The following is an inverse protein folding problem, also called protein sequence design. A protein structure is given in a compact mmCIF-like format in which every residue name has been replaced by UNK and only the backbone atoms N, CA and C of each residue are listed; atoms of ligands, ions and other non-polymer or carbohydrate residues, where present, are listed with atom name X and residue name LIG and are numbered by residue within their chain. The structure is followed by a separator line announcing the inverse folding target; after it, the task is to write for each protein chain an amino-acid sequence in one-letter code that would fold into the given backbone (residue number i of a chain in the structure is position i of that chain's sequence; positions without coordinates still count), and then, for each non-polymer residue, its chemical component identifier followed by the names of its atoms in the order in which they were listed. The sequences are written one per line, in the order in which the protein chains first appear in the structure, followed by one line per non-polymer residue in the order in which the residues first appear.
data_IF_244155357503
#
_entry.id   IF_244155357503
#
_cell.length_a   1.000
_cell.length_b   1.000
_cell.length_c   1.000
_cell.angle_alpha   90.00
_cell.angle_beta   90.00
_cell.angle_gamma   90.00
#
_symmetry.space_group_name_H-M   'P 1'
#
loop_
_entity.id
_entity.type
_entity.pdbx_description
1 polymer ?
#
# COMPACT_ATOMS: atom_id res chain seq x y z
N UNK A 1 -0.76 15.17 -1.28
CA UNK A 1 -1.29 15.00 0.35
C UNK A 1 -2.10 13.56 0.46
N UNK A 2 -1.37 12.73 1.11
CA UNK A 2 -2.19 11.55 0.64
C UNK A 2 -2.89 11.03 1.75
N UNK A 3 -4.60 10.65 1.52
CA UNK A 3 -6.12 10.45 2.19
C UNK A 3 -6.08 8.80 2.45
N UNK A 4 -6.19 8.68 3.37
CA UNK A 4 -6.91 7.43 3.92
C UNK A 4 -8.01 7.76 4.08
N UNK A 5 -9.17 6.63 3.87
CA UNK A 5 -10.41 6.48 4.48
C UNK A 5 -10.56 5.04 4.80
N UNK A 6 -11.09 4.75 5.84
CA UNK A 6 -11.53 2.84 6.42
C UNK A 6 -13.02 3.27 6.78
N UNK A 7 -13.85 2.55 5.99
CA UNK A 7 -15.26 2.20 6.76
C UNK A 7 -15.88 0.89 7.07
N UNK A 8 -15.90 0.85 7.90
CA UNK A 8 -17.21 -0.14 8.43
C UNK A 8 -18.47 -0.53 8.40
N UNK A 9 -19.08 0.57 8.08
CA UNK A 9 -20.70 0.37 7.97
C UNK A 9 -20.91 0.34 6.48
N UNK A 10 -19.81 0.45 5.35
CA UNK A 10 -20.43 0.43 4.09
C UNK A 10 -20.77 -0.65 3.84
N UNK A 11 -21.73 -1.26 2.84
CA UNK A 11 -22.56 -2.51 2.77
C UNK A 11 -21.43 -2.88 1.29
N UNK A 12 -20.78 -2.18 0.69
CA UNK A 12 -19.77 -2.61 -0.24
C UNK A 12 -18.75 -3.24 0.06
N UNK A 13 -17.90 -4.10 -0.63
CA UNK A 13 -16.54 -4.56 -0.01
C UNK A 13 -15.94 -3.81 -1.39
N UNK A 14 -14.32 -2.38 -0.84
CA UNK A 14 -13.54 -1.80 -1.40
C UNK A 14 -12.40 -2.19 -1.13
N UNK A 15 -11.21 -2.17 -1.42
CA UNK A 15 -10.12 -2.27 -1.33
C UNK A 15 -9.65 -1.47 -2.31
N UNK A 16 -8.56 -0.19 -2.18
CA UNK A 16 -8.79 0.13 -3.84
C UNK A 16 -7.40 1.40 -3.02
N UNK A 17 -6.29 2.11 -4.35
CA UNK A 17 -5.29 2.92 -4.27
C UNK A 17 -5.17 3.61 -5.30
N UNK A 18 -5.48 4.70 -5.34
CA UNK A 18 -4.96 5.45 -6.54
C UNK A 18 -3.67 6.62 -6.15
N UNK A 19 -2.70 6.50 -6.82
CA UNK A 19 -1.35 7.45 -7.03
C UNK A 19 -1.44 8.03 -8.15
N UNK A 20 -1.45 9.55 -7.47
CA UNK A 20 -1.41 10.54 -9.06
C UNK A 20 -0.18 11.58 -8.85
N UNK A 21 0.74 11.57 -9.91
CA UNK A 21 1.42 11.82 -9.97
C UNK A 21 1.84 13.11 -11.37
N UNK A 22 2.45 13.76 -11.30
CA UNK A 22 2.50 14.79 -12.53
C UNK A 22 2.87 14.08 -13.69
N UNK A 23 2.96 13.31 -13.81
CA UNK A 23 3.24 12.54 -15.24
C UNK A 23 2.27 11.44 -15.23
N UNK A 24 1.47 11.32 -14.62
CA UNK A 24 0.20 10.03 -14.91
C UNK A 24 -0.32 9.53 -13.43
N UNK A 25 -1.08 8.77 -13.21
CA UNK A 25 -2.25 8.27 -12.59
C UNK A 25 -1.66 6.54 -12.43
N UNK A 26 -1.91 6.04 -11.33
CA UNK A 26 -1.77 4.71 -11.12
C UNK A 26 -3.16 4.40 -10.05
N UNK A 27 -4.23 3.26 -10.57
CA UNK A 27 -4.85 2.91 -9.46
C UNK A 27 -4.59 1.29 -9.33
N UNK A 28 -4.97 1.15 -7.91
CA UNK A 28 -4.95 -0.22 -7.88
C UNK A 28 -6.35 -0.66 -7.10
N UNK A 29 -6.69 -2.02 -7.91
CA UNK A 29 -8.10 -2.11 -6.71
C UNK A 29 -7.36 -4.25 -6.25
N UNK A 30 -7.38 -3.85 -4.90
CA UNK A 30 -7.21 -5.36 -3.88
C UNK A 30 -8.29 -6.06 -4.15
N UNK A 31 -8.87 -6.08 -4.60
CA UNK A 31 -10.05 -6.80 -5.24
C UNK A 31 -10.04 -7.69 -6.01
N UNK A 32 -10.26 -7.02 -7.48
CA UNK A 32 -10.31 -7.54 -8.50
C UNK A 32 -8.44 -8.14 -8.77
N UNK A 33 -7.65 -7.57 -7.74
CA UNK A 33 -6.27 -7.75 -8.31
C UNK A 33 -5.55 -7.47 -9.34
N UNK A 34 -6.29 -5.98 -9.62
CA UNK A 34 -5.46 -5.09 -10.84
C UNK A 34 -4.46 -3.99 -10.65
N UNK A 35 -4.16 -3.60 -11.66
CA UNK A 35 -3.35 -2.10 -11.49
C UNK A 35 -3.66 -1.59 -13.17
N UNK A 36 -3.92 -0.35 -12.96
CA UNK A 36 -4.03 0.15 -14.06
C UNK A 36 -3.84 1.46 -14.15
N UNK A 37 -3.60 1.91 -15.12
CA UNK A 37 -2.78 3.49 -15.39
C UNK A 37 -3.94 4.33 -16.36
N UNK A 38 -3.82 5.66 -16.37
CA UNK A 38 -4.30 6.65 -17.19
C UNK A 38 -3.32 6.76 -17.62
N UNK A 39 -3.78 6.85 -19.04
CA UNK A 39 -3.04 7.11 -20.14
C UNK A 39 -3.98 8.77 -20.71
N UNK A 40 -2.82 9.50 -20.91
CA UNK A 40 -3.33 10.83 -21.19
C UNK A 40 -3.93 11.35 -22.39
N UNK A 41 -3.45 10.80 -23.67
CA UNK A 41 -3.80 10.94 -24.91
C UNK A 41 -5.29 9.98 -25.08
N UNK A 42 -5.65 9.33 -24.22
CA UNK A 42 -6.86 8.43 -24.64
C UNK A 42 -7.92 9.15 -23.50
N UNK A 43 -7.34 9.82 -22.66
CA UNK A 43 -8.11 9.97 -21.43
C UNK A 43 -8.76 8.98 -20.89
N UNK A 44 -8.35 8.03 -20.29
CA UNK A 44 -8.68 6.26 -20.20
C UNK A 44 -7.51 5.75 -19.43
N UNK A 45 -8.56 4.97 -18.55
CA UNK A 45 -7.86 4.21 -17.97
C UNK A 45 -7.86 2.74 -18.42
N UNK A 46 -6.52 2.13 -18.79
CA UNK A 46 -6.29 1.20 -19.00
C UNK A 46 -5.31 -0.15 -18.09
N UNK A 47 -5.50 -1.28 -18.21
CA UNK A 47 -5.22 -2.25 -17.66
C UNK A 47 -3.50 -2.67 -17.73
N UNK A 48 -2.56 -2.41 -16.55
CA UNK A 48 -1.29 -2.52 -16.86
C UNK A 48 -0.88 -4.01 -15.96
N UNK A 49 -1.63 -4.59 -15.03
CA UNK A 49 -1.06 -5.69 -14.56
C UNK A 49 -2.49 -6.35 -13.73
N UNK A 50 -2.68 -7.67 -14.25
CA UNK A 50 -3.30 -8.45 -13.07
C UNK A 50 -2.35 -9.87 -12.02
N UNK A 51 -3.10 -9.80 -11.26
CA UNK A 51 -2.53 -10.49 -10.58
C UNK A 51 -3.29 -11.91 -10.55
N UNK A 52 -2.83 -13.18 -10.76
CA UNK A 52 -3.63 -14.64 -11.03
C UNK A 52 -3.77 -15.27 -10.11
N UNK A 53 -2.87 -14.65 -8.98
CA UNK A 53 -3.00 -15.42 -7.53
C UNK A 53 -3.88 -14.59 -7.34
N UNK A 54 -5.27 -15.03 -6.58
CA UNK A 54 -6.38 -14.04 -6.16
C UNK A 54 -6.09 -14.36 -4.62
N UNK A 55 -5.64 -15.29 -3.95
CA UNK A 55 -5.29 -15.55 -2.60
C UNK A 55 -3.51 -14.66 -2.07
N UNK A 56 -4.04 -13.57 -1.76
CA UNK A 56 -2.91 -13.07 -1.27
C UNK A 56 -1.89 -13.06 0.05
N UNK A 57 -2.73 -14.53 0.67
CA UNK A 57 -2.22 -15.39 1.73
C UNK A 57 -1.10 -16.31 1.41
N UNK A 58 -1.84 -16.51 0.44
CA UNK A 58 -0.89 -18.10 -0.54
C UNK A 58 0.46 -17.47 -1.21
N UNK A 59 0.55 -16.20 -1.64
CA UNK A 59 1.64 -14.94 -2.62
C UNK A 59 2.32 -14.75 -1.38
N UNK A 60 1.92 -14.52 0.21
CA UNK A 60 3.10 -14.50 1.20
C UNK A 60 3.60 -15.37 1.61
N UNK A 61 3.05 -16.62 1.48
CA UNK A 61 3.75 -18.21 1.91
C UNK A 61 4.27 -18.23 1.39
N UNK A 62 4.37 -18.24 -0.15
CA UNK A 62 5.73 -18.48 -1.08
C UNK A 62 6.68 -17.69 -1.16
N UNK A 63 6.82 -16.35 -0.78
CA UNK A 63 7.39 -15.25 -0.80
C UNK A 63 8.49 -15.36 0.66
N UNK A 64 7.96 -15.69 1.55
CA UNK A 64 8.28 -16.65 2.66
C UNK A 64 9.18 -17.28 2.60
N UNK A 65 8.71 -18.49 2.15
CA UNK A 65 9.10 -19.62 2.05
C UNK A 65 10.67 -19.90 0.89
N UNK A 66 10.61 -18.55 0.24
CA UNK A 66 11.62 -18.67 -0.96
C UNK A 66 13.22 -17.81 -0.35
N UNK A 67 12.31 -16.66 0.49
CA UNK A 67 12.75 -15.85 1.83
C UNK A 67 13.93 -16.52 2.16
N UNK A 68 13.58 -18.04 3.57
CA UNK A 68 13.73 -18.49 4.18
C UNK A 68 14.94 -19.46 3.80
N UNK A 69 14.72 -19.81 2.15
CA UNK A 69 15.60 -20.67 1.24
C UNK A 69 16.60 -19.82 0.72
N UNK A 70 17.00 -18.73 0.99
CA UNK A 70 17.14 -17.97 0.75
C UNK A 70 17.70 -17.40 -1.22
N UNK A 71 16.54 -17.93 -1.39
CA UNK A 71 16.39 -17.49 -3.01
C UNK A 71 15.78 -15.83 -3.44
N UNK A 72 15.32 -15.53 -2.47
CA UNK A 72 14.71 -14.17 -2.47
C UNK A 72 14.91 -13.42 -1.34
N UNK A 73 15.22 -11.81 -1.16
CA UNK A 73 14.87 -11.42 -0.02
C UNK A 73 13.82 -10.65 0.27
N UNK A 74 13.27 -10.72 1.61
CA UNK A 74 11.89 -9.79 1.95
C UNK A 74 11.96 -8.60 1.62
N UNK A 75 10.43 -8.21 0.53
CA UNK A 75 10.18 -6.99 0.19
C UNK A 75 10.16 -6.20 0.88
N UNK A 76 9.11 -6.01 2.19
CA UNK A 76 9.18 -5.54 3.67
C UNK A 76 10.10 -6.31 4.85
N UNK A 77 10.95 -5.13 5.23
CA UNK A 77 11.68 -5.83 6.21
C UNK A 77 11.56 -5.24 7.55
N UNK A 78 12.01 -5.56 8.64
CA UNK A 78 11.38 -4.97 10.10
C UNK A 78 11.42 -3.35 10.18
N UNK A 79 12.66 -2.64 9.35
CA UNK A 79 12.94 -1.53 9.35
C UNK A 79 11.62 -1.04 8.71
N UNK A 80 10.54 -1.45 7.70
CA UNK A 80 9.66 -1.06 6.61
C UNK A 80 8.50 -0.53 7.52
N UNK A 81 8.56 -2.20 8.25
CA UNK A 81 7.35 -2.30 9.32
C UNK A 81 7.19 -1.38 10.61
N UNK A 82 8.77 -0.73 11.16
CA UNK A 82 8.24 0.09 12.32
C UNK A 82 8.01 1.76 11.63
N UNK A 83 8.34 1.89 10.01
CA UNK A 83 7.63 3.13 9.97
C UNK A 83 5.86 3.16 9.84
N UNK A 84 5.43 2.03 9.23
CA UNK A 84 4.07 1.93 9.56
C UNK A 84 3.46 2.15 10.60
N UNK A 85 4.05 1.66 11.75
CA UNK A 85 4.07 2.16 13.28
C UNK A 85 4.33 3.83 13.42
N UNK A 86 5.21 3.92 13.25
CA UNK A 86 5.38 5.34 12.96
C UNK A 86 4.61 6.19 12.93
N UNK A 87 4.00 6.17 11.29
CA UNK A 87 2.42 6.86 10.91
C UNK A 87 1.41 6.50 11.65
N UNK A 88 0.83 5.20 12.46
CA UNK A 88 0.06 5.14 12.68
C UNK A 88 -0.12 5.35 14.55
N UNK A 89 1.23 5.94 14.94
CA UNK A 89 1.20 6.20 16.33
C UNK A 89 0.90 8.12 16.15
N UNK A 90 1.68 8.30 15.13
CA UNK A 90 1.80 9.89 15.06
C UNK A 90 0.13 10.34 14.51
N UNK A 91 -0.60 9.05 13.97
CA UNK A 91 -2.16 9.51 13.44
C UNK A 91 -3.11 9.67 14.92
N UNK A 92 -2.44 8.30 15.77
CA UNK A 92 -2.96 8.52 16.92
C UNK A 92 -3.14 9.67 18.03
N UNK A 93 -1.60 10.17 17.97
CA UNK A 93 -1.63 11.14 18.45
C UNK A 93 -2.35 12.29 18.06
N UNK A 94 -2.16 12.30 16.55
CA UNK A 94 -3.01 14.04 15.91
C UNK A 94 -4.57 14.05 16.17
N UNK A 95 -5.08 12.66 16.28
CA UNK A 95 -6.34 12.64 16.57
C UNK A 95 -6.96 12.74 17.70
N UNK A 96 -6.02 12.86 19.00
CA UNK A 96 -6.39 12.79 20.24
C UNK A 96 -5.46 13.86 20.96
N UNK A 97 -4.98 14.68 19.84
CA UNK A 97 -4.44 16.31 20.45
C UNK A 97 -5.05 16.95 19.87
N UNK A 98 -5.92 16.73 18.56
CA UNK A 98 -6.50 17.55 17.52
C UNK A 98 -5.79 18.57 16.83
N UNK A 99 -4.64 18.18 16.33
CA UNK A 99 -3.23 18.72 16.02
C UNK A 99 -2.52 17.95 14.92
N UNK A 100 -1.84 18.44 14.12
CA UNK A 100 -1.02 18.11 13.15
C UNK A 100 0.16 17.49 13.43
N UNK A 101 0.53 16.32 13.61
CA UNK A 101 1.71 15.58 13.85
C UNK A 101 2.64 15.53 12.74
N UNK A 102 3.99 15.53 13.27
CA UNK A 102 5.09 15.52 11.93
C UNK A 102 5.42 14.12 12.14
N UNK A 103 5.54 13.43 10.86
CA UNK A 103 6.07 11.87 11.52
C UNK A 103 7.81 11.70 11.23
N UNK A 104 8.14 11.40 12.22
CA UNK A 104 9.79 11.23 12.43
C UNK A 104 9.87 9.36 12.10
N UNK A 105 10.80 9.51 11.27
CA UNK A 105 11.02 7.87 11.09
C UNK A 105 12.71 7.54 11.76
N UNK A 106 12.33 7.07 12.57
CA UNK A 106 14.06 6.41 12.93
C UNK A 106 14.96 5.74 11.33
N UNK A 107 15.85 6.82 11.31
CA UNK A 107 17.05 6.12 9.95
C UNK A 107 17.36 4.75 11.08
N UNK A 108 17.08 3.60 10.33
CA UNK A 108 17.98 2.38 10.61
C UNK A 108 19.60 2.23 10.46
N UNK A 109 20.39 2.60 11.64
CA UNK A 109 21.71 2.76 11.70
C UNK A 109 22.11 0.70 11.64
N UNK A 110 22.45 1.08 9.94
CA UNK A 110 22.91 -0.34 9.67
C UNK A 110 24.74 -0.58 10.36
#
# INVERSE_FOLDING_TARGET
MPSVNLDFIRHDSTRSCTAIGDQGSLRWDGLAGTVEKFDLESKSWFEVFRDEEKDSYVSEWKHFLKCISGNEKPFINGSDGLKVIDIIEAARQSSKDKVQVKVFYEESKE
#
